data_IF_837573264148
#
_entry.id   IF_837573264148
#
_cell.length_a   1.000
_cell.length_b   1.000
_cell.length_c   1.000
_cell.angle_alpha   90.00
_cell.angle_beta   90.00
_cell.angle_gamma   90.00
#
_symmetry.space_group_name_H-M   'P 1'
#
loop_
_entity.id
_entity.type
_entity.pdbx_description
1 polymer ?
#
# COMPACT_ATOMS: atom_id res chain seq x y z
N UNK A 1 6.49 37.00 -7.93
CA UNK A 1 7.12 35.53 -7.89
C UNK A 1 7.32 34.49 -6.88
N UNK A 2 6.98 33.51 -7.80
CA UNK A 2 6.52 31.78 -6.70
C UNK A 2 7.81 32.02 -5.86
N UNK A 3 7.76 31.21 -5.35
CA UNK A 3 8.44 30.70 -4.01
C UNK A 3 9.94 29.99 -4.98
N UNK A 4 9.49 29.11 -6.51
CA UNK A 4 10.88 28.49 -6.67
C UNK A 4 11.53 29.91 -7.58
N UNK A 5 11.00 30.62 -7.53
CA UNK A 5 11.67 31.68 -8.04
C UNK A 5 13.06 32.82 -7.63
N UNK A 6 12.47 32.42 -6.07
CA UNK A 6 13.76 33.31 -5.68
C UNK A 6 14.77 32.17 -4.97
N UNK A 7 14.61 30.94 -5.54
CA UNK A 7 15.49 30.02 -5.14
C UNK A 7 16.76 29.96 -6.33
N UNK A 8 17.47 30.88 -5.52
CA UNK A 8 19.38 31.09 -6.09
C UNK A 8 19.86 29.19 -6.17
N UNK A 9 21.10 29.52 -6.99
CA UNK A 9 22.21 28.89 -6.52
C UNK A 9 21.54 27.11 -7.06
N UNK A 10 21.88 25.91 -6.83
CA UNK A 10 22.11 24.83 -6.99
C UNK A 10 21.60 23.92 -6.08
N UNK A 11 20.11 22.88 -6.06
CA UNK A 11 19.07 22.51 -4.81
C UNK A 11 19.52 20.93 -5.05
N UNK A 12 19.85 19.79 -4.27
CA UNK A 12 20.30 18.60 -4.69
C UNK A 12 18.91 18.09 -3.25
N UNK A 13 18.21 17.93 -4.00
CA UNK A 13 17.08 17.05 -3.33
C UNK A 13 17.17 15.43 -3.03
N UNK A 14 17.60 14.67 -1.82
CA UNK A 14 18.35 13.20 -1.62
C UNK A 14 17.54 12.81 -0.80
N UNK A 15 17.67 10.96 -0.68
CA UNK A 15 17.16 10.51 0.42
C UNK A 15 18.30 10.12 1.32
N UNK A 16 18.41 11.00 2.54
CA UNK A 16 18.91 11.05 3.76
C UNK A 16 19.47 9.77 4.25
N UNK A 17 18.07 8.73 4.28
CA UNK A 17 18.72 7.45 4.42
C UNK A 17 19.18 6.40 3.85
N UNK A 18 19.88 6.59 2.49
CA UNK A 18 20.05 6.13 1.73
C UNK A 18 21.70 6.47 1.72
N UNK A 19 22.52 5.71 2.24
CA UNK A 19 23.97 5.51 1.97
C UNK A 19 24.57 6.20 0.51
N UNK A 20 24.54 5.50 -0.32
CA UNK A 20 24.75 6.15 -1.94
C UNK A 20 24.41 7.72 -1.99
N UNK A 21 23.04 7.71 -1.91
CA UNK A 21 22.39 9.67 -1.65
C UNK A 21 23.27 10.26 -0.83
N UNK A 22 23.59 9.99 0.31
CA UNK A 22 23.90 10.83 1.40
C UNK A 22 25.90 10.95 0.90
N UNK A 23 26.47 10.04 0.55
CA UNK A 23 27.72 10.02 0.56
C UNK A 23 27.90 10.81 -1.22
N UNK A 24 27.13 10.80 -1.66
CA UNK A 24 26.46 11.88 -2.94
C UNK A 24 26.96 13.05 -2.59
N UNK A 25 25.56 13.57 -1.74
CA UNK A 25 25.28 15.20 -1.10
C UNK A 25 26.74 15.50 -0.25
N UNK A 26 27.24 14.72 0.51
CA UNK A 26 28.73 15.14 1.04
C UNK A 26 30.08 15.32 -0.21
N UNK A 27 29.71 14.37 -1.29
CA UNK A 27 30.68 14.62 -2.03
C UNK A 27 30.51 15.51 -3.14
N UNK A 28 29.41 16.03 -3.19
CA UNK A 28 29.20 16.82 -4.37
C UNK A 28 29.85 17.96 -3.87
N UNK A 29 30.71 18.78 -5.14
CA UNK A 29 31.49 19.65 -5.14
C UNK A 29 30.74 20.29 -6.79
N UNK A 30 30.21 22.21 -6.51
CA UNK A 30 29.51 22.77 -7.71
C UNK A 30 30.50 23.50 -8.65
N UNK A 31 30.74 23.88 -9.65
CA UNK A 31 31.89 24.96 -9.59
C UNK A 31 30.86 26.31 -9.48
N UNK A 32 32.07 27.58 -8.72
CA UNK A 32 31.19 27.89 -8.58
C UNK A 32 30.43 29.22 -9.15
N UNK A 33 30.46 29.02 -10.62
CA UNK A 33 29.71 29.59 -11.89
C UNK A 33 28.47 29.26 -11.48
N UNK A 34 28.02 28.16 -10.71
CA UNK A 34 26.64 27.84 -10.78
C UNK A 34 25.50 28.09 -9.37
N UNK A 35 27.18 29.26 -8.46
CA UNK A 35 26.21 29.78 -7.41
C UNK A 35 26.08 28.67 -5.98
N UNK A 36 25.81 28.43 -5.30
CA UNK A 36 26.09 27.95 -4.02
C UNK A 36 24.96 26.50 -4.16
N UNK A 37 25.40 25.87 -3.29
CA UNK A 37 24.91 23.80 -3.47
C UNK A 37 24.11 23.97 -2.38
N UNK A 38 22.64 23.89 -2.20
CA UNK A 38 21.99 23.71 -1.12
C UNK A 38 21.99 21.99 -1.44
N UNK A 39 21.47 21.29 0.31
CA UNK A 39 20.92 20.26 0.10
C UNK A 39 19.71 19.91 0.79
N UNK A 40 18.92 19.36 0.33
CA UNK A 40 17.58 19.47 1.00
C UNK A 40 17.31 17.73 1.19
N UNK A 41 17.03 17.08 2.24
CA UNK A 41 16.72 15.55 2.33
C UNK A 41 14.58 15.96 2.73
N UNK A 42 15.08 14.42 1.21
CA UNK A 42 13.58 14.55 1.05
C UNK A 42 12.61 13.83 2.34
N UNK A 43 13.32 13.48 3.51
CA UNK A 43 12.84 12.87 4.66
C UNK A 43 12.51 14.04 5.64
N UNK A 44 13.24 14.58 5.96
CA UNK A 44 13.28 15.70 6.85
C UNK A 44 12.11 17.29 6.74
N UNK A 45 12.73 17.85 5.30
CA UNK A 45 12.15 18.82 4.46
C UNK A 45 11.36 18.67 3.87
N UNK A 46 9.96 18.11 4.10
CA UNK A 46 8.71 17.62 3.41
C UNK A 46 8.02 18.90 3.05
N UNK A 47 7.83 19.77 3.90
CA UNK A 47 7.44 21.22 3.65
C UNK A 47 7.98 22.06 2.72
N UNK A 48 9.08 21.56 2.13
CA UNK A 48 10.13 22.77 1.87
C UNK A 48 9.43 22.85 0.21
N UNK A 49 9.18 24.31 -0.79
CA UNK A 49 8.67 24.44 -1.35
C UNK A 49 9.23 23.22 -3.15
N UNK A 50 10.42 22.84 -3.07
CA UNK A 50 10.98 22.24 -3.65
C UNK A 50 10.05 21.30 -3.71
N UNK A 51 9.75 20.24 -2.24
CA UNK A 51 9.19 19.25 -2.22
C UNK A 51 7.99 19.32 -2.69
N UNK A 52 7.01 20.56 -2.60
CA UNK A 52 6.04 20.65 -3.16
C UNK A 52 5.78 20.54 -4.87
N UNK A 53 6.80 21.07 -5.51
CA UNK A 53 7.06 20.90 -6.82
C UNK A 53 7.52 20.20 -7.44
N UNK A 54 8.10 19.29 -6.96
CA UNK A 54 8.82 17.41 -6.92
C UNK A 54 7.28 16.49 -7.13
N UNK A 55 6.65 16.77 -6.52
CA UNK A 55 5.35 16.28 -6.34
C UNK A 55 4.71 16.42 -7.44
N UNK A 56 4.48 18.18 -7.92
CA UNK A 56 3.51 18.58 -8.80
C UNK A 56 3.96 18.13 -10.00
N UNK A 57 5.38 17.59 -10.07
CA UNK A 57 5.89 17.33 -11.40
C UNK A 57 6.04 15.59 -11.74
N UNK A 58 5.45 15.00 -10.73
CA UNK A 58 5.47 13.39 -10.76
C UNK A 58 6.94 13.40 -10.71
N UNK A 59 7.69 13.70 -10.31
CA UNK A 59 9.11 13.06 -9.68
C UNK A 59 9.61 12.30 -8.83
N UNK A 60 9.57 10.79 -8.98
CA UNK A 60 9.47 9.85 -7.98
C UNK A 60 11.33 9.94 -6.94
N UNK A 61 10.89 10.43 -5.74
CA UNK A 61 12.14 10.32 -5.38
C UNK A 61 12.82 9.06 -4.66
N UNK A 62 11.61 7.59 -4.81
CA UNK A 62 12.21 6.59 -4.44
C UNK A 62 12.92 6.06 -5.58
N UNK A 63 12.83 6.85 -7.19
CA UNK A 63 13.12 6.16 -8.06
C UNK A 63 14.33 6.78 -8.70
N UNK A 64 14.53 8.28 -7.64
CA UNK A 64 16.46 9.10 -8.01
C UNK A 64 16.27 10.09 -7.02
N UNK A 65 17.44 10.89 -7.10
CA UNK A 65 17.29 12.37 -6.34
C UNK A 65 16.88 12.90 -7.35
N UNK A 66 16.72 14.24 -6.89
CA UNK A 66 16.25 15.90 -7.74
C UNK A 66 17.38 16.62 -7.68
N UNK A 67 17.42 17.47 -8.85
CA UNK A 67 18.70 18.96 -8.96
C UNK A 67 17.39 19.64 -9.23
N UNK A 68 17.28 20.59 -8.92
CA UNK A 68 16.85 21.62 -9.22
C UNK A 68 18.10 23.56 -9.09
N UNK A 69 17.76 23.63 -10.82
CA UNK A 69 18.44 25.01 -11.26
C UNK A 69 18.18 25.60 -12.50
N UNK A 70 18.08 26.85 -11.84
CA UNK A 70 17.33 28.16 -13.34
C UNK A 70 16.31 27.37 -13.43
N UNK A 71 15.06 27.18 -12.28
CA UNK A 71 13.92 26.76 -13.05
C UNK A 71 13.33 25.35 -13.81
N UNK A 72 14.66 24.78 -13.57
CA UNK A 72 14.79 23.60 -14.44
C UNK A 72 15.46 22.13 -13.52
N UNK A 73 14.23 21.50 -13.49
CA UNK A 73 14.52 19.98 -12.31
C UNK A 73 15.25 18.71 -13.37
N UNK A 74 15.98 18.33 -12.86
CA UNK A 74 17.39 17.01 -13.39
C UNK A 74 16.92 15.56 -12.50
N UNK A 75 15.93 14.73 -12.39
CA UNK A 75 16.09 13.36 -12.01
C UNK A 75 16.09 12.49 -12.07
N UNK A 76 17.28 11.39 -11.01
CA UNK A 76 17.65 10.53 -11.72
C UNK A 76 18.55 10.59 -12.65
N UNK A 77 18.96 9.95 -13.68
CA UNK A 77 20.33 9.86 -14.82
C UNK A 77 20.23 11.00 -15.04
N UNK A 78 19.41 12.03 -15.60
CA UNK A 78 19.76 13.07 -15.80
C UNK A 78 20.27 14.20 -14.89
N UNK A 79 19.79 13.78 -13.18
CA UNK A 79 20.81 14.73 -12.21
C UNK A 79 22.76 14.15 -11.94
N UNK A 80 22.50 12.75 -12.37
CA UNK A 80 23.75 12.33 -12.64
C UNK A 80 24.64 12.78 -13.69
N UNK A 81 23.89 12.82 -15.60
CA UNK A 81 24.14 13.94 -15.73
C UNK A 81 24.68 14.98 -15.76
N UNK A 82 23.45 16.04 -14.95
CA UNK A 82 23.64 17.49 -14.34
C UNK A 82 25.52 17.64 -13.96
N UNK A 83 25.17 16.62 -12.72
CA UNK A 83 26.93 16.87 -11.80
C UNK A 83 27.74 16.30 -13.04
N UNK A 84 27.63 15.30 -14.40
CA UNK A 84 28.52 15.12 -14.43
C UNK A 84 29.46 16.10 -15.35
N UNK A 85 28.69 17.15 -16.09
CA UNK A 85 28.88 18.49 -16.89
C UNK A 85 29.14 19.35 -15.71
N UNK A 86 28.67 19.57 -14.22
CA UNK A 86 28.65 20.64 -13.68
C UNK A 86 29.36 21.05 -12.41
N UNK A 87 29.90 19.36 -11.76
CA UNK A 87 30.64 19.72 -10.84
C UNK A 87 31.85 19.75 -10.81
N UNK A 88 32.42 20.42 -9.85
CA UNK A 88 33.74 20.54 -9.86
C UNK A 88 34.60 19.35 -10.30
N UNK A 89 35.78 19.38 -10.72
CA UNK A 89 36.72 18.19 -10.96
C UNK A 89 37.12 17.30 -9.60
N UNK A 90 37.23 17.63 -8.20
CA UNK A 90 37.64 17.23 -7.51
C UNK A 90 37.10 16.26 -6.97
N UNK A 91 37.76 14.74 -6.48
CA UNK A 91 37.30 13.64 -5.61
C UNK A 91 37.15 12.51 -6.74
N UNK A 92 37.24 11.44 -6.11
CA UNK A 92 37.19 10.26 -7.02
C UNK A 92 35.35 10.33 -7.58
N UNK A 93 34.71 10.50 -6.22
CA UNK A 93 33.05 10.26 -6.87
C UNK A 93 32.66 10.83 -8.21
N UNK A 94 33.30 11.98 -8.01
CA UNK A 94 33.34 13.48 -8.75
C UNK A 94 34.35 12.67 -10.92
N UNK A 95 34.83 11.70 -10.26
CA UNK A 95 35.42 11.13 -11.75
C UNK A 95 34.75 10.11 -12.16
N UNK A 96 34.56 9.04 -11.25
CA UNK A 96 33.53 7.94 -11.82
C UNK A 96 32.30 8.36 -12.47
N UNK A 97 31.46 9.74 -11.77
CA UNK A 97 30.55 9.96 -12.43
C UNK A 97 30.65 11.06 -14.05
N UNK A 98 31.89 11.61 -13.92
CA UNK A 98 31.78 12.02 -15.43
C UNK A 98 32.33 11.20 -16.94
N UNK A 99 33.26 9.79 -16.25
CA UNK A 99 33.30 8.58 -16.84
C UNK A 99 32.03 7.92 -17.74
N UNK A 100 30.93 7.72 -16.27
CA UNK A 100 30.03 6.98 -16.79
C UNK A 100 29.00 7.74 -17.62
N UNK A 101 28.18 8.64 -16.76
CA UNK A 101 27.06 9.57 -17.33
C UNK A 101 27.32 10.73 -17.85
N UNK A 102 28.35 10.86 -18.57
CA UNK A 102 28.58 11.99 -19.72
C UNK A 102 28.04 11.50 -20.99
N UNK A 103 28.08 9.86 -20.94
CA UNK A 103 27.72 9.07 -22.47
C UNK A 103 26.36 8.49 -22.11
N UNK A 104 25.12 9.18 -22.89
CA UNK A 104 23.85 8.95 -22.55
C UNK A 104 23.73 7.15 -22.38
N UNK A 105 24.59 6.33 -23.69
CA UNK A 105 24.36 4.44 -23.71
C UNK A 105 24.31 4.28 -22.17
N UNK A 106 25.45 4.70 -21.71
CA UNK A 106 26.39 4.04 -20.60
C UNK A 106 25.17 4.23 -19.23
N UNK A 107 24.97 5.75 -18.98
CA UNK A 107 24.02 5.86 -18.40
C UNK A 107 22.80 5.67 -17.91
N UNK A 108 22.09 4.90 -19.22
CA UNK A 108 21.40 4.26 -19.34
C UNK A 108 21.38 2.55 -19.17
N UNK A 109 22.29 2.25 -19.31
CA UNK A 109 22.50 0.91 -18.58
C UNK A 109 23.01 0.44 -17.17
N UNK A 110 23.76 1.70 -16.83
CA UNK A 110 23.99 1.45 -15.42
C UNK A 110 23.13 2.02 -14.20
N UNK A 111 21.91 2.84 -14.69
CA UNK A 111 21.09 3.55 -13.69
C UNK A 111 20.25 2.46 -12.72
N UNK A 112 19.17 2.00 -13.92
CA UNK A 112 18.57 1.02 -13.26
C UNK A 112 19.35 0.08 -12.04
N UNK A 113 20.90 -0.56 -12.53
CA UNK A 113 21.66 -1.33 -11.20
C UNK A 113 21.83 -0.83 -9.94
N UNK A 114 22.64 1.00 -10.37
CA UNK A 114 22.70 1.67 -9.44
C UNK A 114 20.97 2.08 -8.51
N UNK A 115 20.14 1.70 -8.52
CA UNK A 115 18.82 2.01 -8.67
C UNK A 115 18.20 0.88 -7.39
N UNK A 116 18.77 -0.78 -8.00
CA UNK A 116 18.60 -1.92 -7.49
C UNK A 116 18.90 -1.96 -6.16
N UNK A 117 20.72 -1.40 -6.18
CA UNK A 117 21.69 -1.58 -5.55
C UNK A 117 20.91 -0.41 -4.24
N UNK A 118 20.63 0.52 -4.49
CA UNK A 118 20.40 1.19 -3.60
C UNK A 118 19.04 1.25 -2.92
N UNK A 119 17.98 0.07 -3.68
CA UNK A 119 17.22 -0.04 -2.74
C UNK A 119 17.22 -1.20 -2.30
N UNK A 120 18.35 -1.92 -2.50
CA UNK A 120 18.74 -2.94 -1.89
C UNK A 120 19.29 -2.81 -0.50
N UNK A 121 20.01 -1.66 0.02
CA UNK A 121 20.64 -1.37 1.26
C UNK A 121 19.72 -0.58 1.74
N UNK A 122 18.31 0.15 1.17
CA UNK A 122 17.35 0.67 1.71
C UNK A 122 16.87 -0.36 2.55
N UNK A 123 16.77 -1.68 2.11
CA UNK A 123 15.83 -2.93 2.50
C UNK A 123 16.52 -3.10 3.83
N UNK A 124 17.70 -3.41 3.68
CA UNK A 124 18.97 -4.34 4.54
C UNK A 124 19.35 -3.06 5.66
N UNK A 125 18.58 -2.14 5.76
CA UNK A 125 18.61 -1.20 6.93
C UNK A 125 17.22 -0.85 6.95
N UNK A 126 16.40 -1.88 6.92
CA UNK A 126 15.09 -1.68 7.46
C UNK A 126 14.44 -0.30 7.15
N UNK A 127 14.86 0.72 6.44
CA UNK A 127 14.06 1.62 5.86
C UNK A 127 13.31 1.78 4.79
N UNK A 128 12.34 2.31 4.43
CA UNK A 128 10.97 2.43 4.00
C UNK A 128 11.17 3.57 3.09
N UNK A 129 10.37 3.46 1.97
CA UNK A 129 9.96 4.01 0.70
C UNK A 129 9.87 5.62 1.02
N UNK A 130 10.14 6.64 0.54
CA UNK A 130 9.59 8.14 0.75
C UNK A 130 8.12 8.09 0.40
N UNK A 131 8.19 7.44 -0.97
CA UNK A 131 6.64 8.05 -0.93
C UNK A 131 6.02 8.80 -1.71
N UNK A 132 6.62 9.34 -2.10
CA UNK A 132 6.06 11.34 -2.40
C UNK A 132 5.51 11.34 -2.99
N UNK A 133 4.88 10.45 -4.44
CA UNK A 133 3.90 10.40 -5.19
C UNK A 133 3.06 9.99 -4.67
N UNK A 134 2.87 8.94 -3.17
CA UNK A 134 1.24 8.28 -3.25
C UNK A 134 1.15 9.29 -1.91
N UNK A 135 -0.63 9.02 -1.92
CA UNK A 135 -1.35 9.59 -1.05
C UNK A 135 -1.51 8.71 0.05
N UNK A 136 -0.73 8.99 0.98
CA UNK A 136 -0.65 8.35 2.07
C UNK A 136 -1.63 8.65 3.49
N UNK A 137 -1.96 10.06 3.26
CA UNK A 137 -3.08 11.09 4.21
C UNK A 137 -4.28 10.63 3.81
N UNK A 138 -4.55 9.73 2.78
CA UNK A 138 -6.21 9.15 2.46
C UNK A 138 -6.61 7.87 2.95
N UNK A 139 -7.55 7.22 3.17
CA UNK A 139 -7.78 6.20 3.41
C UNK A 139 -7.46 5.32 2.04
N UNK A 140 -7.48 3.87 2.70
CA UNK A 140 -6.64 2.94 1.28
C UNK A 140 -8.41 2.76 0.65
N UNK A 141 -9.52 2.65 0.68
CA UNK A 141 -10.30 2.56 -0.33
C UNK A 141 -11.10 3.65 -0.15
N UNK A 142 -10.74 5.00 0.21
CA UNK A 142 -11.55 6.37 -0.69
C UNK A 142 -10.91 6.88 -2.22
N UNK A 143 -9.98 6.37 -2.76
CA UNK A 143 -9.63 6.45 -3.80
C UNK A 143 -10.50 5.07 -4.83
N UNK A 144 -10.91 4.18 -4.02
CA UNK A 144 -11.46 3.03 -4.57
C UNK A 144 -12.91 3.13 -4.83
N UNK A 145 -13.68 4.09 -3.74
CA UNK A 145 -15.12 4.06 -3.95
C UNK A 145 -14.94 5.70 -4.55
N UNK A 146 -14.04 6.45 -4.94
CA UNK A 146 -14.20 7.72 -5.88
C UNK A 146 -15.07 8.78 -4.84
N UNK A 147 -16.33 9.52 -5.78
CA UNK A 147 -16.96 10.41 -5.50
C UNK A 147 -17.83 9.65 -4.68
N UNK A 148 -18.28 8.47 -4.57
CA UNK A 148 -19.55 7.60 -3.91
C UNK A 148 -18.71 7.67 -2.18
N UNK A 149 -17.73 7.82 -2.15
CA UNK A 149 -16.85 7.86 -0.79
C UNK A 149 -17.86 8.76 0.18
N UNK A 150 -17.65 10.51 -0.71
CA UNK A 150 -18.42 11.68 -0.06
C UNK A 150 -20.18 11.37 0.70
N UNK A 151 -20.62 10.26 0.31
CA UNK A 151 -22.44 10.24 0.25
C UNK A 151 -22.05 8.55 1.38
N UNK A 152 -21.30 8.71 1.65
CA UNK A 152 -21.14 7.09 2.61
C UNK A 152 -21.46 7.86 4.11
N UNK A 153 -22.16 6.98 4.63
CA UNK A 153 -22.67 6.63 5.98
C UNK A 153 -21.18 6.70 7.32
N UNK A 154 -21.11 7.74 7.91
CA UNK A 154 -20.00 8.08 9.22
C UNK A 154 -19.44 6.28 9.54
N UNK A 155 -20.10 5.32 9.78
CA UNK A 155 -19.99 4.25 9.90
C UNK A 155 -18.91 3.53 9.42
N UNK A 156 -19.14 3.81 7.29
CA UNK A 156 -18.47 3.58 6.50
C UNK A 156 -17.23 4.26 6.40
N UNK A 157 -16.85 5.14 6.78
CA UNK A 157 -15.81 6.14 6.73
C UNK A 157 -14.90 5.70 8.15
N UNK A 158 -15.77 5.11 9.19
CA UNK A 158 -15.22 4.80 10.33
C UNK A 158 -14.44 3.50 10.17
N UNK A 159 -15.41 2.58 9.39
CA UNK A 159 -14.84 1.32 9.01
C UNK A 159 -13.41 1.01 8.12
N UNK A 160 -13.30 2.10 6.84
CA UNK A 160 -12.72 2.18 5.88
C UNK A 160 -11.49 3.17 6.26
N UNK A 161 -11.69 3.73 7.40
CA UNK A 161 -10.47 4.74 7.22
C UNK A 161 -8.73 4.46 7.60
N UNK A 162 -8.36 3.61 7.73
CA UNK A 162 -7.54 2.80 7.72
C UNK A 162 -6.42 3.61 6.49
N UNK A 163 -5.43 4.23 6.71
CA UNK A 163 -4.16 4.66 5.54
C UNK A 163 -3.56 3.76 5.34
N UNK A 164 -2.47 3.91 4.14
CA UNK A 164 -2.37 2.57 3.37
C UNK A 164 -0.49 3.56 4.29
N UNK A 165 0.49 2.29 4.20
CA UNK A 165 1.92 2.66 5.35
C UNK A 165 1.65 2.99 6.55
N UNK A 166 0.56 3.37 7.44
CA UNK A 166 0.56 4.38 8.66
C UNK A 166 0.49 2.57 9.79
N UNK A 167 -0.08 2.81 10.73
CA UNK A 167 0.06 2.11 11.91
C UNK A 167 -1.31 2.03 12.15
N UNK A 168 -2.18 2.72 11.90
CA UNK A 168 -3.45 2.43 11.70
C UNK A 168 -4.41 1.07 12.18
N UNK A 169 -4.99 0.74 13.49
CA UNK A 169 -5.53 -0.35 13.56
C UNK A 169 -7.04 0.48 14.52
N UNK A 170 -8.02 -0.04 13.80
CA UNK A 170 -9.67 0.15 13.62
C UNK A 170 -9.98 -1.54 13.94
N UNK A 171 -10.79 -1.08 15.66
CA UNK A 171 -11.76 -2.32 15.77
C UNK A 171 -12.97 -2.67 15.99
N UNK A 172 -13.57 -3.60 14.89
CA UNK A 172 -14.85 -3.69 15.24
C UNK A 172 -15.08 -5.20 16.22
N UNK A 173 -16.29 -4.98 17.04
CA UNK A 173 -16.64 -5.98 17.38
C UNK A 173 -18.08 -6.60 17.06
N UNK A 174 -18.56 -7.78 17.38
CA UNK A 174 -19.85 -7.73 16.64
C UNK A 174 -20.41 -9.78 16.88
N UNK A 175 -21.35 -10.15 16.64
CA UNK A 175 -21.83 -11.58 16.41
C UNK A 175 -22.19 -12.01 15.16
N UNK A 176 -21.65 -13.24 14.58
CA UNK A 176 -21.52 -13.71 13.46
C UNK A 176 -22.67 -14.88 13.24
N UNK A 177 -23.10 -14.87 11.99
CA UNK A 177 -23.70 -16.61 12.16
C UNK A 177 -23.12 -17.62 10.96
N UNK A 178 -22.78 -18.04 11.05
CA UNK A 178 -21.68 -19.55 9.77
C UNK A 178 -22.15 -20.01 9.85
N UNK A 179 -22.11 -20.94 8.39
CA UNK A 179 -23.01 -21.83 7.67
C UNK A 179 -22.36 -22.24 6.14
N UNK A 180 -22.19 -23.79 6.88
CA UNK A 180 -21.07 -24.46 5.58
C UNK A 180 -21.65 -25.39 5.43
N UNK A 181 -21.51 -25.56 4.35
CA UNK A 181 -22.14 -27.02 3.38
C UNK A 181 -21.40 -28.21 4.31
N UNK A 182 -22.12 -29.76 3.94
CA UNK A 182 -21.11 -30.82 4.25
C UNK A 182 -20.12 -31.17 3.56
N UNK A 183 -19.78 -30.80 2.66
CA UNK A 183 -18.38 -31.45 2.04
C UNK A 183 -17.38 -30.36 2.69
N UNK A 184 -17.57 -29.24 2.77
CA UNK A 184 -16.52 -27.84 3.50
C UNK A 184 -16.53 -28.28 4.87
N UNK A 185 -17.65 -28.70 5.46
CA UNK A 185 -17.54 -29.46 6.73
C UNK A 185 -16.49 -30.59 7.02
N UNK A 186 -16.78 -32.10 6.32
CA UNK A 186 -15.54 -32.65 6.32
C UNK A 186 -14.16 -32.02 5.89
N UNK A 187 -13.86 -31.21 4.99
CA UNK A 187 -12.45 -30.95 5.06
C UNK A 187 -12.00 -29.55 6.18
N UNK A 188 -12.93 -29.67 7.22
CA UNK A 188 -12.72 -28.56 8.40
C UNK A 188 -11.55 -28.00 9.14
N UNK A 189 -10.75 -29.43 9.42
CA UNK A 189 -9.52 -30.12 9.86
C UNK A 189 -8.60 -29.38 8.98
N UNK A 190 -8.64 -29.30 7.82
CA UNK A 190 -7.80 -28.86 6.67
C UNK A 190 -7.74 -27.72 6.61
N UNK A 191 -9.16 -27.04 6.51
CA UNK A 191 -8.71 -25.40 6.35
C UNK A 191 -8.66 -24.81 7.78
N UNK A 192 -8.49 -25.03 8.85
CA UNK A 192 -7.68 -24.99 10.01
C UNK A 192 -6.43 -24.96 9.79
N UNK A 193 -5.72 -26.33 9.42
CA UNK A 193 -4.25 -26.24 9.42
C UNK A 193 -3.48 -25.20 8.67
N UNK A 194 -4.54 -24.95 7.06
CA UNK A 194 -3.59 -24.28 6.18
C UNK A 194 -4.19 -22.45 6.31
N UNK A 195 -4.98 -22.10 7.64
CA UNK A 195 -5.52 -20.86 7.93
C UNK A 195 -6.67 -20.28 7.00
N UNK A 196 -7.72 -21.51 6.42
CA UNK A 196 -8.41 -21.39 5.72
C UNK A 196 -9.67 -20.37 6.19
N UNK A 197 -10.90 -20.73 5.66
CA UNK A 197 -12.05 -20.17 6.34
C UNK A 197 -12.90 -21.48 7.45
N UNK A 198 -13.58 -20.75 8.45
CA UNK A 198 -14.28 -21.46 9.18
C UNK A 198 -15.35 -22.25 8.96
N UNK A 199 -15.00 -23.52 8.70
CA UNK A 199 -16.13 -24.17 7.97
C UNK A 199 -17.27 -24.90 9.29
N UNK A 200 -17.25 -24.33 9.58
CA UNK A 200 -18.27 -24.57 11.31
C UNK A 200 -19.86 -24.06 10.72
N UNK A 201 -21.25 -24.74 11.67
CA UNK A 201 -21.94 -24.33 11.35
C UNK A 201 -22.74 -23.68 12.97
N UNK A 202 -22.42 -22.63 12.91
CA UNK A 202 -22.87 -21.87 14.40
C UNK A 202 -23.86 -20.54 14.51
N UNK A 203 -24.41 -20.17 15.27
CA UNK A 203 -24.70 -18.87 15.41
C UNK A 203 -24.31 -17.98 16.31
N UNK A 204 -24.60 -17.10 16.53
CA UNK A 204 -24.15 -16.06 17.82
C UNK A 204 -22.95 -16.05 18.18
N UNK A 205 -21.41 -16.09 17.09
CA UNK A 205 -20.02 -16.70 17.03
C UNK A 205 -19.74 -14.76 17.38
N UNK A 206 -19.13 -14.70 18.68
CA UNK A 206 -18.69 -13.65 19.21
C UNK A 206 -17.44 -13.45 18.53
N UNK A 207 -16.80 -12.53 17.22
CA UNK A 207 -16.48 -11.44 16.46
C UNK A 207 -15.38 -10.22 16.84
N UNK A 208 -14.16 -10.89 16.97
CA UNK A 208 -13.47 -9.38 17.13
C UNK A 208 -12.69 -9.06 15.48
N UNK A 209 -12.78 -8.07 14.62
CA UNK A 209 -11.81 -7.81 13.57
C UNK A 209 -11.23 -6.96 13.94
N UNK A 210 -9.82 -6.94 13.86
CA UNK A 210 -8.76 -6.03 14.00
C UNK A 210 -8.65 -5.50 12.59
N UNK A 211 -8.52 -3.93 11.51
CA UNK A 211 -7.99 -3.71 10.94
C UNK A 211 -7.30 -2.82 10.99
N UNK A 212 -5.68 -3.25 10.32
CA UNK A 212 -4.59 -2.84 10.48
C UNK A 212 -3.88 -2.29 9.34
N UNK A 213 -3.05 -1.31 9.71
CA UNK A 213 -2.02 -0.91 8.54
C UNK A 213 -0.79 -1.34 8.90
N UNK A 214 -0.16 -1.20 7.98
CA UNK A 214 1.73 -1.86 8.13
C UNK A 214 2.10 -0.48 7.24
N UNK A 215 2.92 -0.42 8.07
CA UNK A 215 4.15 0.81 7.34
C UNK A 215 4.88 0.02 6.38
N UNK A 216 5.26 -1.12 5.79
CA UNK A 216 5.49 -1.41 4.95
C UNK A 216 4.67 -1.95 3.76
N UNK A 217 3.56 -1.90 4.24
CA UNK A 217 2.66 -2.03 3.28
C UNK A 217 1.43 -1.13 2.74
N UNK A 218 0.32 -1.38 1.35
CA UNK A 218 -0.32 -0.19 1.20
C UNK A 218 -1.58 -1.13 1.34
N UNK A 219 -2.00 -1.71 1.67
CA UNK A 219 -2.79 -3.01 2.10
C UNK A 219 -3.53 -2.99 3.52
N UNK A 220 -4.97 -3.26 3.45
CA UNK A 220 -5.99 -3.29 4.59
C UNK A 220 -5.80 -4.69 5.28
N UNK A 221 -4.93 -4.83 6.33
CA UNK A 221 -5.01 -5.96 6.90
C UNK A 221 -6.24 -6.34 7.19
N UNK A 222 -7.05 -7.51 7.42
CA UNK A 222 -7.91 -7.74 8.31
C UNK A 222 -7.14 -9.14 9.12
N UNK A 223 -7.70 -8.99 10.63
CA UNK A 223 -7.21 -9.81 11.59
C UNK A 223 -8.64 -10.62 12.39
N UNK A 224 -9.27 -11.77 11.74
CA UNK A 224 -10.47 -11.88 12.33
C UNK A 224 -10.47 -12.76 13.40
N UNK A 225 -11.15 -12.60 14.76
CA UNK A 225 -10.83 -13.99 15.88
C UNK A 225 -12.07 -14.31 15.77
N UNK A 226 -12.60 -15.65 15.57
CA UNK A 226 -13.49 -15.87 15.84
C UNK A 226 -13.93 -17.22 17.13
N UNK A 227 -14.62 -16.81 17.85
CA UNK A 227 -14.52 -17.26 19.52
C UNK A 227 -15.86 -18.56 19.09
N UNK A 228 -15.56 -19.42 18.38
CA UNK A 228 -16.36 -20.85 18.08
C UNK A 228 -16.72 -21.37 19.73
N UNK A 229 -18.08 -21.85 19.54
CA UNK A 229 -17.80 -22.66 20.79
C UNK A 229 -17.29 -23.73 20.89
N UNK A 230 -16.75 -23.81 22.12
CA UNK A 230 -16.24 -25.52 22.61
C UNK A 230 -14.81 -25.45 22.04
N UNK A 231 -14.10 -24.04 21.29
CA UNK A 231 -12.86 -24.48 20.40
C UNK A 231 -11.97 -23.20 20.77
N UNK A 232 -10.37 -23.32 20.84
CA UNK A 232 -9.97 -22.05 20.71
C UNK A 232 -9.93 -20.99 19.46
N UNK A 233 -9.79 -19.57 19.89
CA UNK A 233 -9.94 -19.17 18.86
C UNK A 233 -9.65 -19.37 17.57
N UNK A 234 -10.64 -18.91 16.35
CA UNK A 234 -10.01 -19.06 15.33
C UNK A 234 -9.63 -17.80 14.63
N UNK A 235 -8.27 -17.85 14.29
CA UNK A 235 -8.03 -16.83 13.45
C UNK A 235 -7.91 -16.65 11.78
N UNK A 236 -8.47 -16.17 11.07
CA UNK A 236 -8.20 -15.20 10.11
C UNK A 236 -7.69 -14.46 9.16
N UNK A 237 -6.47 -14.34 9.02
CA UNK A 237 -5.99 -12.86 8.69
C UNK A 237 -5.89 -12.94 6.88
N UNK A 238 -6.12 -11.77 6.46
CA UNK A 238 -5.95 -11.36 5.35
C UNK A 238 -5.36 -10.00 4.83
N UNK A 239 -5.35 -9.70 3.44
CA UNK A 239 -4.65 -8.26 3.14
C UNK A 239 -5.18 -8.06 1.79
N UNK A 240 -6.11 -6.72 1.54
CA UNK A 240 -6.45 -6.42 0.91
C UNK A 240 -5.62 -5.16 0.25
N UNK A 241 -5.22 -4.84 -1.06
CA UNK A 241 -4.59 -4.66 -1.57
C UNK A 241 -5.44 -3.82 -2.76
N UNK A 242 -5.42 -2.42 -3.06
CA UNK A 242 -5.26 -2.20 -4.40
C UNK A 242 -5.24 -2.44 -6.12
N UNK A 243 -5.70 -2.39 -6.48
CA UNK A 243 -5.02 -3.14 -7.93
C UNK A 243 -5.39 -1.77 -8.75
N UNK A 244 -6.11 -0.68 -8.45
CA UNK A 244 -6.78 0.19 -9.37
C UNK A 244 -8.05 0.64 -9.69
N UNK A 245 -8.27 1.80 -10.19
CA UNK A 245 -10.00 2.11 -10.06
C UNK A 245 -10.90 1.57 -9.02
N UNK A 246 -11.53 0.77 -9.15
CA UNK A 246 -12.70 0.12 -8.18
C UNK A 246 -12.42 -1.47 -8.23
N UNK A 247 -11.03 -2.06 -8.37
CA UNK A 247 -10.54 -3.54 -7.83
C UNK A 247 -9.69 -3.40 -6.94
N UNK A 248 -9.90 -4.25 -6.16
CA UNK A 248 -9.50 -4.91 -4.99
C UNK A 248 -8.79 -5.98 -5.27
N UNK A 249 -7.62 -6.74 -4.17
CA UNK A 249 -7.41 -8.23 -4.37
C UNK A 249 -7.07 -8.69 -2.77
N UNK A 250 -8.25 -9.35 -2.21
CA UNK A 250 -7.63 -9.90 -0.47
C UNK A 250 -6.48 -11.42 -1.19
N UNK A 251 -5.32 -10.97 -0.51
CA UNK A 251 -4.45 -12.27 -0.02
C UNK A 251 -4.88 -12.82 1.02
N UNK A 252 -4.60 -13.93 0.74
CA UNK A 252 -5.30 -15.22 1.62
C UNK A 252 -3.92 -15.97 2.29
N UNK A 253 -4.09 -16.45 3.11
CA UNK A 253 -2.72 -17.62 3.73
C UNK A 253 -2.48 -18.57 2.39
N UNK A 254 -1.58 -19.18 2.16
CA UNK A 254 -1.11 -19.61 0.69
C UNK A 254 -1.48 -19.01 -0.05
N UNK A 255 -1.31 -18.24 -0.76
CA UNK A 255 -1.04 -17.35 -1.48
C UNK A 255 -2.31 -17.64 -2.51
N UNK A 256 -3.34 -18.16 -1.76
CA UNK A 256 -4.69 -17.38 -3.18
C UNK A 256 -4.95 -16.47 -2.47
N UNK A 257 -5.46 -15.73 -3.92
CA UNK A 257 -6.36 -14.01 -3.90
C UNK A 257 -7.09 -14.31 -4.23
N UNK A 258 -8.04 -13.64 -3.78
CA UNK A 258 -9.68 -13.62 -3.99
C UNK A 258 -10.05 -11.72 -4.62
N UNK A 259 -10.01 -11.75 -6.02
CA UNK A 259 -9.86 -10.27 -6.83
C UNK A 259 -11.56 -9.66 -6.65
N UNK A 260 -11.76 -8.87 -5.91
CA UNK A 260 -13.02 -7.95 -5.68
C UNK A 260 -13.46 -6.84 -6.35
N UNK A 261 -14.17 -6.48 -6.80
CA UNK A 261 -14.75 -5.02 -7.55
C UNK A 261 -15.68 -4.22 -6.04
N UNK A 262 -15.23 -2.94 -5.25
CA UNK A 262 -16.20 -2.34 -4.26
C UNK A 262 -16.90 -1.33 -5.78
N UNK A 263 -18.16 -1.27 -5.09
CA UNK A 263 -18.59 -0.51 -5.06
C UNK A 263 -20.03 0.23 -4.28
N UNK A 264 -20.49 1.51 -4.39
CA UNK A 264 -21.32 1.92 -3.27
C UNK A 264 -23.01 1.57 -4.52
N UNK A 265 -23.75 0.98 -3.57
CA UNK A 265 -25.00 1.10 -4.76
C UNK A 265 -26.16 0.73 -3.89
N UNK A 266 -27.47 1.19 -3.77
CA UNK A 266 -28.72 1.37 -2.83
C UNK A 266 -28.30 0.99 -1.92
N UNK A 267 -27.34 2.09 -1.31
CA UNK A 267 -27.26 2.57 0.58
C UNK A 267 -26.26 0.89 1.17
N UNK A 268 -25.31 0.88 0.20
CA UNK A 268 -24.59 -0.44 1.03
C UNK A 268 -23.83 -0.69 -0.46
N UNK A 269 -22.47 -0.85 0.46
CA UNK A 269 -21.08 -1.39 0.23
C UNK A 269 -21.56 -3.00 -0.34
N UNK A 270 -21.41 -2.47 -1.86
CA UNK A 270 -21.20 -4.30 -2.95
C UNK A 270 -19.92 -4.50 -3.21
N UNK A 271 -19.64 -5.82 -2.70
CA UNK A 271 -17.72 -6.19 -3.02
C UNK A 271 -18.46 -7.47 -3.84
N UNK A 272 -18.39 -7.14 -5.62
CA UNK A 272 -18.66 -8.09 -6.31
C UNK A 272 -17.34 -8.74 -6.77
N UNK A 273 -17.27 -10.44 -6.80
CA UNK A 273 -16.38 -11.40 -7.09
C UNK A 273 -15.70 -10.89 -8.73
N UNK A 274 -14.62 -11.04 -8.80
CA UNK A 274 -13.68 -10.44 -10.11
C UNK A 274 -12.34 -11.49 -10.63
N UNK A 275 -12.90 -12.61 -9.89
CA UNK A 275 -12.05 -13.64 -10.19
C UNK A 275 -10.88 -14.62 -9.06
N UNK A 276 -10.14 -14.87 -9.23
CA UNK A 276 -8.74 -15.14 -8.47
C UNK A 276 -7.68 -15.61 -8.83
N UNK A 277 -6.72 -15.17 -8.08
CA UNK A 277 -5.26 -15.26 -8.21
C UNK A 277 -4.74 -16.07 -7.51
N UNK A 278 -3.68 -16.29 -8.04
CA UNK A 278 -2.11 -17.21 -7.21
C UNK A 278 -1.18 -16.45 -6.93
N UNK A 279 -0.89 -15.75 -5.49
CA UNK A 279 0.59 -15.22 -5.84
C UNK A 279 1.79 -15.47 -5.34
N UNK A 280 2.69 -15.62 -6.76
CA UNK A 280 3.54 -16.35 -6.76
C UNK A 280 5.32 -14.99 -6.76
N UNK A 281 6.00 -15.20 -6.12
CA UNK A 281 7.13 -14.46 -5.24
C UNK A 281 6.38 -12.88 -5.47
N UNK A 282 5.53 -12.50 -4.93
CA UNK A 282 4.40 -11.42 -5.25
C UNK A 282 3.67 -10.98 -5.99
N UNK A 283 3.78 -11.57 -7.12
CA UNK A 283 3.36 -11.01 -8.27
C UNK A 283 1.47 -12.12 -8.05
N UNK A 284 0.57 -11.40 -8.13
CA UNK A 284 -0.58 -12.07 -8.37
C UNK A 284 -0.89 -12.32 -9.78
N UNK A 285 -1.06 -13.74 -10.25
CA UNK A 285 -1.06 -14.37 -11.10
C UNK A 285 -2.55 -14.67 -11.57
N UNK A 286 -3.69 -14.20 -12.28
CA UNK A 286 -4.68 -14.99 -12.29
C UNK A 286 -4.96 -16.14 -12.79
N UNK A 287 -6.10 -16.84 -12.13
CA UNK A 287 -6.18 -18.58 -12.35
C UNK A 287 -7.31 -18.59 -12.66
N UNK A 288 -7.99 -19.44 -13.38
CA UNK A 288 -9.66 -20.18 -13.48
C UNK A 288 -10.12 -21.04 -12.51
N UNK A 289 -9.80 -20.68 -11.13
CA UNK A 289 -10.40 -21.13 -10.18
C UNK A 289 -12.43 -21.21 -9.58
N UNK A 290 -12.70 -20.23 -10.66
CA UNK A 290 -13.77 -19.61 -10.26
C UNK A 290 -14.78 -21.73 -10.72
N UNK A 291 -14.51 -22.12 -11.56
CA UNK A 291 -15.66 -23.43 -11.27
C UNK A 291 -15.18 -24.05 -10.51
N UNK A 292 -14.48 -24.48 -9.64
CA UNK A 292 -13.79 -25.06 -8.27
C UNK A 292 -14.35 -24.38 -7.24
N UNK A 293 -13.82 -22.94 -6.89
CA UNK A 293 -14.30 -22.52 -5.57
C UNK A 293 -15.49 -21.37 -5.71
N UNK A 294 -15.95 -21.35 -6.52
CA UNK A 294 -17.31 -20.26 -7.02
C UNK A 294 -17.05 -19.13 -7.04
N UNK A 295 -18.26 -18.12 -7.18
CA UNK A 295 -17.83 -16.80 -6.55
C UNK A 295 -18.33 -16.24 -5.39
N UNK A 296 -17.63 -15.26 -4.69
CA UNK A 296 -17.45 -14.49 -3.62
C UNK A 296 -18.38 -13.67 -3.84
N UNK A 297 -19.88 -13.08 -3.63
CA UNK A 297 -20.67 -12.02 -3.36
C UNK A 297 -20.63 -11.85 -2.12
N UNK A 298 -20.55 -10.11 -1.61
CA UNK A 298 -20.27 -9.91 -0.32
C UNK A 298 -20.96 -8.23 -0.22
N UNK A 299 -21.55 -8.04 0.69
CA UNK A 299 -22.01 -7.06 1.41
C UNK A 299 -22.06 -6.28 2.58
N UNK A 300 -22.07 -4.76 2.65
CA UNK A 300 -21.62 -4.37 4.01
C UNK A 300 -22.88 -3.38 3.94
N UNK A 301 -23.55 -2.90 4.86
CA UNK A 301 -24.60 -1.72 4.96
C UNK A 301 -24.60 -1.03 6.68
N UNK A 302 -24.60 -0.44 6.88
CA UNK A 302 -24.60 0.45 7.75
C UNK A 302 -26.21 0.17 8.30
N UNK A 303 -25.80 0.15 9.86
CA UNK A 303 -27.21 -0.03 10.52
C UNK A 303 -27.35 1.07 11.27
N UNK A 304 -26.94 1.51 11.94
CA UNK A 304 -26.73 2.98 12.74
C UNK A 304 -25.11 3.78 13.03
N UNK A 305 -24.62 4.62 13.96
CA UNK A 305 -23.67 5.83 13.70
C UNK A 305 -22.70 4.89 14.06
N UNK A 306 -22.82 4.23 14.34
CA UNK A 306 -21.20 3.24 14.57
C UNK A 306 -21.40 1.72 14.62
N UNK A 307 -22.42 1.35 14.07
CA UNK A 307 -22.93 -0.08 13.21
C UNK A 307 -23.41 -0.84 12.38
N UNK A 308 -22.86 -1.57 11.67
CA UNK A 308 -22.63 -2.09 10.29
C UNK A 308 -23.06 -3.54 10.18
N UNK A 309 -24.05 -4.08 9.11
CA UNK A 309 -23.87 -5.23 9.00
C UNK A 309 -23.44 -5.88 8.17
N UNK A 310 -22.97 -6.87 7.82
CA UNK A 310 -22.61 -7.39 6.73
C UNK A 310 -22.77 -8.84 6.19
N UNK A 311 -22.86 -9.30 5.22
CA UNK A 311 -22.98 -10.70 4.63
C UNK A 311 -22.07 -10.76 3.63
N UNK A 312 -21.56 -12.25 3.63
CA UNK A 312 -20.84 -12.82 2.33
C UNK A 312 -21.55 -13.93 2.39
N UNK A 313 -21.43 -14.71 0.94
CA UNK A 313 -22.23 -16.16 0.71
C UNK A 313 -20.64 -16.45 -0.82
N UNK A 314 -20.40 -17.44 -0.99
CA UNK A 314 -20.39 -18.41 -1.54
C UNK A 314 -20.73 -19.65 -2.23
N UNK A 315 -21.10 -18.92 -3.62
CA UNK A 315 -21.68 -19.46 -4.72
C UNK A 315 -21.36 -20.49 -5.52
N UNK A 316 -20.92 -21.83 -5.67
CA UNK A 316 -20.85 -22.84 -6.43
C UNK A 316 -21.48 -22.95 -7.97
N UNK A 317 -20.55 -23.01 -8.85
CA UNK A 317 -21.75 -22.85 -10.14
C UNK A 317 -22.92 -24.36 -10.17
N UNK A 318 -22.47 -24.99 -9.79
CA UNK A 318 -23.45 -26.35 -9.49
C UNK A 318 -24.13 -26.63 -8.54
N UNK A 319 -23.32 -26.46 -6.87
CA UNK A 319 -23.82 -26.61 -6.52
C UNK A 319 -24.99 -25.36 -5.16
N UNK A 320 -24.93 -24.28 -6.11
CA UNK A 320 -25.48 -23.13 -4.99
C UNK A 320 -24.34 -22.82 -4.13
N UNK A 321 -25.15 -21.57 -3.23
CA UNK A 321 -24.56 -20.99 -1.87
C UNK A 321 -24.40 -22.81 -1.13
N UNK A 322 -22.61 -22.33 -0.78
CA UNK A 322 -22.09 -23.32 0.31
C UNK A 322 -21.74 -23.00 1.22
N UNK A 323 -21.11 -21.84 0.86
CA UNK A 323 -20.74 -20.91 3.00
C UNK A 323 -21.40 -19.96 2.62
N UNK A 324 -21.53 -19.28 3.91
CA UNK A 324 -22.07 -18.05 4.05
C UNK A 324 -22.07 -17.55 5.43
N UNK A 325 -21.80 -16.08 5.36
CA UNK A 325 -21.36 -15.65 6.97
C UNK A 325 -22.35 -14.58 6.91
N UNK A 326 -22.71 -13.87 8.01
CA UNK A 326 -23.63 -12.65 8.15
C UNK A 326 -23.40 -12.58 9.66
N UNK A 327 -23.20 -11.07 9.64
CA UNK A 327 -23.31 -10.38 11.24
C UNK A 327 -23.63 -9.01 11.00
N UNK A 328 -23.81 -8.74 12.66
CA UNK A 328 -23.77 -7.22 12.90
C UNK A 328 -21.95 -6.52 13.50
N UNK A 329 -22.05 -5.53 13.38
CA UNK A 329 -20.70 -5.29 13.70
C UNK A 329 -20.73 -3.65 14.53
N UNK A 330 -20.27 -3.27 15.63
CA UNK A 330 -19.97 -1.90 16.11
C UNK A 330 -18.67 -1.91 16.20
N UNK A 331 -18.22 -0.10 15.31
CA UNK A 331 -17.08 0.02 15.97
C UNK A 331 -17.00 0.40 17.30
N UNK A 332 -15.95 -0.07 17.73
CA UNK A 332 -15.25 -0.03 19.66
C UNK A 332 -14.07 1.40 19.63
N UNK A 333 -12.76 0.87 18.91
CA UNK A 333 -11.78 1.93 18.88
C UNK A 333 -11.18 2.52 17.82
N UNK A 334 -10.47 3.44 17.47
CA UNK A 334 -9.42 3.72 16.37
C UNK A 334 -8.19 3.86 16.99
N UNK A 335 -6.90 3.74 16.75
CA UNK A 335 -5.92 3.70 17.42
C UNK A 335 -4.95 3.32 16.71
N UNK A 336 -3.72 4.36 16.87
CA UNK A 336 -2.47 4.25 15.78
C UNK A 336 -1.77 2.82 16.54
N UNK A 337 -1.40 2.00 16.38
CA UNK A 337 -0.64 1.17 16.77
C UNK A 337 0.73 1.43 17.49
N UNK A 338 0.58 1.82 18.69
CA UNK A 338 2.12 2.60 19.13
C UNK A 338 1.73 2.91 20.46
N UNK A 339 0.90 3.30 20.73
CA UNK A 339 0.64 3.82 21.96
C UNK A 339 0.56 3.60 23.53
N UNK A 340 1.00 2.20 23.65
CA UNK A 340 0.88 1.46 24.66
C UNK A 340 2.17 1.40 25.46
#
# INVERSE_FOLDING_TARGET
MTALEKLEGVWFVYDGDCPICEQAAKALRIKQSLGDLHLLDARSDTDHPLSEAINQKQLDLDEGMVIFHRQRFYHGRTALWFMSVHAAPQGLFNHINRLFFRFEPVARALYPVMRAGRNLLLKLRGKTKIRNLQNTNLPILQPVFGDAWKHMPSVMHAHYANRAFSNDLHIAKGHMKVEAGWFLRLLAPMSRLIGGIPAYNQSDIPVEVRFESEPAGPGLVFNRAFKLHGMKPYVFRSTMVPMGGNLMIEKMSFGLCWRVRFSWRAGQVKLAHAGYALNFFGIPVTVPLNWLLGSIDAYEKATGPNSFAMAVTIHHPIWGAYYSYSGEFTMVSMKEVGDD
#
